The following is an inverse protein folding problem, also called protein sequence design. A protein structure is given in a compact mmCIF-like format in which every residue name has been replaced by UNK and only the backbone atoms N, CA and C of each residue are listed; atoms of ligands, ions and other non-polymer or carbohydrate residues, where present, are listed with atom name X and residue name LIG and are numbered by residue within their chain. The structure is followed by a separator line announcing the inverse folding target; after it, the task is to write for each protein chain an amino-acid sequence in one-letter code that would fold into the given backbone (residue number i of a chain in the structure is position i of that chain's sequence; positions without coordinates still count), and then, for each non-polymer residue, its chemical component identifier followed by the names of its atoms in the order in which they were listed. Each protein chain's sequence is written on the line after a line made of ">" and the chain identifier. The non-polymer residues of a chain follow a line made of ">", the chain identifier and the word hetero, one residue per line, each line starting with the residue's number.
data_IF_499383640352
#
_entry.id   IF_499383640352
#
_cell.length_a   1.000
_cell.length_b   1.000
_cell.length_c   1.000
_cell.angle_alpha   90.00
_cell.angle_beta   90.00
_cell.angle_gamma   90.00
#
_symmetry.space_group_name_H-M   'P 1'
#
loop_
_entity.id
_entity.type
_entity.pdbx_description
1 polymer ?
#
# COMPACT_ATOMS: atom_id res chain seq x y z
N UNK A 1 -18.68 -33.63 12.67
CA UNK A 1 -17.23 -33.04 12.18
C UNK A 1 -16.39 -32.27 13.06
N UNK A 2 -15.13 -32.90 13.01
CA UNK A 2 -14.07 -32.27 13.79
C UNK A 2 -13.96 -30.93 14.15
N UNK A 3 -13.69 -30.17 15.53
CA UNK A 3 -13.58 -29.39 15.62
C UNK A 3 -12.22 -28.53 15.16
N UNK A 4 -12.11 -27.55 14.21
CA UNK A 4 -10.95 -26.61 13.73
C UNK A 4 -10.22 -26.40 15.51
N UNK A 5 -9.68 -26.69 14.77
CA UNK A 5 -8.09 -26.33 16.02
C UNK A 5 -8.07 -24.75 15.42
N UNK A 6 -8.22 -24.21 16.42
CA UNK A 6 -7.55 -22.63 16.42
C UNK A 6 -6.15 -22.60 16.39
N UNK A 7 -6.00 -22.69 15.13
CA UNK A 7 -4.13 -21.99 14.97
C UNK A 7 -4.29 -20.75 15.69
N UNK A 8 -3.67 -20.42 17.12
CA UNK A 8 -2.88 -19.43 17.13
C UNK A 8 -2.62 -18.45 16.49
N UNK A 9 -3.13 -17.52 16.35
CA UNK A 9 -2.46 -16.09 15.24
C UNK A 9 -1.41 -15.86 15.89
N UNK A 10 -0.48 -15.77 14.97
CA UNK A 10 0.97 -14.95 15.94
C UNK A 10 0.59 -13.60 15.91
N UNK A 11 0.86 -12.92 16.93
CA UNK A 11 0.90 -11.41 16.44
C UNK A 11 1.56 -10.82 15.96
N UNK A 12 1.19 -9.48 14.81
CA UNK A 12 1.76 -9.00 13.74
C UNK A 12 3.01 -8.55 14.52
N UNK A 13 4.47 -8.53 13.62
CA UNK A 13 5.46 -7.42 14.06
C UNK A 13 5.36 -6.23 14.39
N UNK A 14 5.81 -5.42 15.58
CA UNK A 14 6.06 -3.98 15.37
C UNK A 14 6.91 -3.50 14.42
N UNK A 15 6.40 -2.50 13.49
CA UNK A 15 6.68 -1.84 12.43
C UNK A 15 7.67 -0.99 12.94
N UNK A 16 8.95 -0.66 12.39
CA UNK A 16 9.77 0.66 12.68
C UNK A 16 9.61 1.58 11.72
N UNK A 17 9.09 2.51 12.02
CA UNK A 17 8.84 3.56 11.75
C UNK A 17 9.78 4.74 11.38
N UNK A 18 9.68 5.84 10.27
CA UNK A 18 10.70 6.79 9.82
C UNK A 18 11.03 7.59 11.03
N UNK A 19 12.46 8.15 11.52
CA UNK A 19 12.98 8.79 12.46
C UNK A 19 12.05 10.53 12.00
N UNK A 20 11.69 10.68 11.18
CA UNK A 20 10.69 11.57 10.70
C UNK A 20 8.90 11.86 11.58
N UNK A 21 9.17 12.66 12.40
CA UNK A 21 7.79 12.94 13.32
C UNK A 21 7.08 13.53 12.92
N UNK A 22 7.48 14.81 12.36
CA UNK A 22 6.45 15.38 11.41
C UNK A 22 6.50 15.64 10.13
N UNK A 23 5.28 16.47 9.56
CA UNK A 23 5.21 16.05 7.42
C UNK A 23 6.74 17.23 7.38
N UNK A 24 7.20 16.65 6.56
CA UNK A 24 8.36 17.26 5.81
C UNK A 24 8.57 17.12 4.75
N UNK A 25 8.53 18.25 4.22
CA UNK A 25 8.45 18.47 2.71
C UNK A 25 9.86 18.39 2.08
N UNK A 26 10.56 17.52 0.92
CA UNK A 26 12.15 17.34 0.72
C UNK A 26 12.47 18.82 0.48
N UNK A 27 13.93 18.60 0.99
CA UNK A 27 15.01 19.54 0.09
C UNK A 27 15.79 19.44 -1.29
N UNK A 28 15.37 18.20 -1.85
CA UNK A 28 15.83 17.78 -3.12
C UNK A 28 14.53 17.96 -4.24
N UNK A 29 14.64 18.80 -5.36
CA UNK A 29 13.91 19.06 -6.26
C UNK A 29 13.73 17.75 -7.48
N UNK A 30 12.51 17.21 -7.64
CA UNK A 30 12.06 16.28 -8.47
C UNK A 30 12.48 16.94 -9.79
N UNK A 31 13.65 16.15 -10.64
CA UNK A 31 14.25 16.75 -12.14
C UNK A 31 13.08 17.23 -12.91
N UNK A 32 13.53 18.24 -13.57
CA UNK A 32 12.43 19.06 -14.36
C UNK A 32 11.71 17.66 -15.41
N UNK A 33 13.00 16.92 -15.98
CA UNK A 33 13.55 15.59 -16.76
C UNK A 33 12.00 14.67 -16.90
N UNK A 34 11.95 14.70 -15.44
CA UNK A 34 10.57 13.35 -15.39
C UNK A 34 9.22 14.06 -15.23
N UNK A 35 9.22 15.23 -14.45
CA UNK A 35 7.87 16.22 -14.93
C UNK A 35 7.41 16.19 -16.09
N UNK A 36 8.64 16.47 -17.21
CA UNK A 36 7.94 16.51 -18.33
C UNK A 36 7.92 15.76 -19.20
N UNK A 37 8.62 14.64 -19.23
CA UNK A 37 8.55 12.88 -19.69
C UNK A 37 6.83 12.29 -19.23
N UNK A 38 6.35 12.72 -18.13
CA UNK A 38 5.39 12.39 -17.73
C UNK A 38 4.21 13.21 -18.21
N UNK A 39 3.99 14.36 -18.72
CA UNK A 39 3.06 14.86 -19.52
C UNK A 39 2.29 14.83 -20.34
N UNK A 40 0.86 14.52 -19.99
CA UNK A 40 0.09 14.44 -21.57
C UNK A 40 -1.03 14.42 -21.91
N UNK A 41 -1.29 14.82 -23.43
CA UNK A 41 -2.17 15.48 -23.94
C UNK A 41 -3.56 15.87 -23.75
N UNK A 42 -4.03 14.78 -22.56
CA UNK A 42 -5.53 15.30 -22.56
C UNK A 42 -5.73 14.05 -20.93
N UNK A 43 -6.09 14.48 -20.07
CA UNK A 43 -6.25 13.30 -19.00
C UNK A 43 -7.68 12.46 -19.48
N UNK A 44 -8.02 11.76 -19.04
CA UNK A 44 -9.18 10.61 -18.90
C UNK A 44 -9.30 10.49 -17.75
N UNK A 45 -10.89 9.80 -17.50
CA UNK A 45 -11.26 8.59 -16.33
C UNK A 45 -10.78 7.33 -16.70
N UNK A 46 -10.30 6.72 -15.20
CA UNK A 46 -10.27 5.39 -15.42
C UNK A 46 -11.90 4.32 -16.03
N UNK A 47 -11.32 3.72 -17.36
CA UNK A 47 -11.97 2.62 -17.51
C UNK A 47 -11.21 1.32 -17.51
N UNK A 48 -11.44 0.57 -16.72
CA UNK A 48 -11.33 -0.60 -16.54
C UNK A 48 -11.15 -1.77 -17.66
N UNK A 49 -12.23 -1.48 -18.46
CA UNK A 49 -12.51 -2.41 -20.10
C UNK A 49 -10.95 -1.87 -20.97
N UNK A 50 -10.26 -1.19 -20.97
CA UNK A 50 -9.36 -0.28 -21.26
C UNK A 50 -8.12 0.01 -20.92
N UNK A 51 -7.94 -0.14 -19.32
CA UNK A 51 -6.69 0.31 -18.93
C UNK A 51 -6.42 -0.75 -17.92
N UNK A 52 -7.14 -2.10 -17.78
CA UNK A 52 -7.07 -3.21 -17.02
C UNK A 52 -6.78 -4.16 -17.48
N UNK A 53 -5.76 -5.07 -17.68
CA UNK A 53 -5.28 -6.12 -18.47
C UNK A 53 -4.70 -7.28 -17.10
N UNK A 54 -5.63 -8.38 -17.06
CA UNK A 54 -5.56 -9.79 -16.42
C UNK A 54 -5.77 -10.97 -17.11
N UNK A 55 -5.03 -11.65 -16.86
CA UNK A 55 -5.38 -13.32 -17.78
C UNK A 55 -5.41 -14.23 -17.02
N UNK A 56 -6.33 -15.21 -16.74
CA UNK A 56 -5.70 -17.17 -15.98
C UNK A 56 -5.54 -17.34 -17.56
N UNK A 57 -4.97 -18.70 -18.02
CA UNK A 57 -4.48 -18.96 -18.91
C UNK A 57 -4.88 -19.79 -19.97
N UNK A 58 -4.49 -20.03 -21.10
CA UNK A 58 -4.38 -20.70 -22.29
C UNK A 58 -3.87 -20.67 -23.49
N UNK A 59 -4.38 -19.32 -24.12
CA UNK A 59 -3.91 -18.10 -24.99
C UNK A 59 -5.01 -17.90 -26.10
N UNK A 60 -5.12 -16.10 -25.93
CA UNK A 60 -6.08 -15.30 -26.59
C UNK A 60 -5.24 -14.09 -27.45
N UNK A 61 -5.87 -13.58 -28.25
CA UNK A 61 -4.85 -12.52 -28.86
C UNK A 61 -5.79 -11.43 -28.85
N UNK A 62 -4.91 -9.96 -28.63
CA UNK A 62 -5.74 -9.39 -27.60
C UNK A 62 -4.73 -7.57 -28.10
N UNK A 63 -5.08 -6.40 -27.34
CA UNK A 63 -4.35 -5.31 -28.13
C UNK A 63 -2.25 -5.42 -27.62
N UNK A 64 -2.02 -6.36 -27.25
CA UNK A 64 -0.71 -7.03 -28.06
C UNK A 64 -0.65 -7.14 -29.61
N UNK A 65 -1.98 -7.30 -29.96
CA UNK A 65 -1.73 -7.16 -31.72
C UNK A 65 -1.35 -6.24 -32.46
N UNK A 66 -1.54 -5.24 -31.38
CA UNK A 66 -1.26 -4.12 -32.39
C UNK A 66 -0.22 -2.94 -31.55
N UNK A 67 0.11 -3.26 -30.73
CA UNK A 67 1.70 -2.88 -30.07
C UNK A 67 1.56 -1.88 -28.81
N UNK A 68 0.50 -1.80 -28.16
CA UNK A 68 -0.12 -0.84 -27.37
C UNK A 68 -0.32 -1.24 -26.12
N UNK A 69 -0.73 -2.29 -25.69
CA UNK A 69 -1.31 -2.91 -24.67
C UNK A 69 -0.23 -2.25 -22.88
N UNK A 70 -1.37 -1.87 -22.32
CA UNK A 70 -0.77 -1.46 -20.83
C UNK A 70 -0.33 0.04 -20.69
N UNK A 71 0.35 0.69 -21.79
CA UNK A 71 0.97 2.12 -22.06
C UNK A 71 0.01 3.14 -21.10
N UNK A 72 -1.32 3.33 -21.49
CA UNK A 72 -2.22 4.40 -21.65
C UNK A 72 -2.42 4.50 -19.54
N UNK A 73 -2.32 3.42 -19.07
CA UNK A 73 -2.72 3.42 -17.58
C UNK A 73 -1.78 4.30 -16.62
N UNK A 74 -0.49 3.81 -17.01
CA UNK A 74 0.78 4.34 -16.50
C UNK A 74 1.07 5.71 -16.37
N UNK A 75 0.95 6.02 -17.67
CA UNK A 75 1.37 7.55 -18.46
C UNK A 75 0.00 8.11 -17.77
N UNK A 76 -0.90 7.59 -17.77
CA UNK A 76 -1.86 8.80 -16.58
C UNK A 76 -1.77 8.92 -15.19
N UNK A 77 -1.72 7.77 -14.64
CA UNK A 77 -0.90 7.62 -12.87
C UNK A 77 0.28 8.28 -13.32
N UNK A 78 1.32 8.95 -14.05
CA UNK A 78 2.34 9.16 -14.08
C UNK A 78 1.59 10.74 -14.21
N UNK A 79 0.85 11.16 -15.01
CA UNK A 79 0.52 12.37 -15.19
C UNK A 79 0.11 12.92 -14.21
N UNK A 80 -0.88 12.14 -12.98
CA UNK A 80 -1.48 13.09 -12.13
C UNK A 80 -0.19 13.35 -11.24
N UNK A 81 1.04 12.36 -10.68
CA UNK A 81 1.75 11.96 -10.13
C UNK A 81 3.06 13.36 -9.98
N UNK A 82 2.67 13.90 -11.13
CA UNK A 82 3.50 15.07 -11.41
C UNK A 82 3.03 16.03 -11.91
N UNK A 83 1.66 16.54 -11.63
CA UNK A 83 1.06 17.43 -11.83
C UNK A 83 1.32 18.60 -10.75
N UNK A 84 1.51 19.95 -10.92
CA UNK A 84 2.00 20.95 -9.92
C UNK A 84 1.27 20.70 -8.79
N UNK A 85 -0.08 20.48 -9.11
CA UNK A 85 -1.10 20.60 -7.57
C UNK A 85 -0.86 19.49 -6.55
N UNK A 86 -0.60 18.30 -7.42
CA UNK A 86 -0.39 16.58 -6.83
C UNK A 86 1.52 17.29 -6.09
N UNK A 87 2.12 17.82 -6.89
CA UNK A 87 3.73 18.04 -6.12
C UNK A 87 3.87 19.29 -4.86
N UNK A 88 3.00 20.10 -4.64
CA UNK A 88 2.50 21.35 -4.09
C UNK A 88 1.89 20.72 -2.87
N UNK A 89 0.68 20.20 -2.99
CA UNK A 89 0.29 19.49 -1.85
C UNK A 89 0.31 18.13 -1.11
N UNK A 90 0.70 16.91 -1.99
CA UNK A 90 0.85 15.74 -1.47
C UNK A 90 2.59 14.96 -1.45
N UNK A 91 3.41 16.13 -1.69
CA UNK A 91 5.01 15.87 -1.82
C UNK A 91 5.33 15.91 0.00
N UNK A 92 6.32 14.92 0.40
CA UNK A 92 6.67 14.27 1.45
C UNK A 92 8.11 13.72 1.57
N UNK A 93 8.92 13.71 2.31
CA UNK A 93 10.21 13.17 2.69
C UNK A 93 10.40 12.63 3.89
N UNK A 94 11.25 11.49 3.85
CA UNK A 94 11.32 10.85 5.24
C UNK A 94 12.93 10.27 5.23
N UNK A 95 13.49 9.95 6.14
CA UNK A 95 14.87 8.85 6.44
C UNK A 95 14.48 7.62 5.30
N UNK A 96 13.59 7.13 5.17
CA UNK A 96 13.65 6.19 4.24
C UNK A 96 13.17 6.60 2.31
N UNK A 97 12.36 7.50 2.11
CA UNK A 97 12.74 7.94 1.30
C UNK A 97 12.88 9.75 1.13
N UNK A 98 13.53 9.99 0.14
CA UNK A 98 13.95 11.53 -0.06
C UNK A 98 12.47 11.95 -0.62
N UNK A 99 11.60 11.56 -1.73
CA UNK A 99 10.57 11.67 -2.27
C UNK A 99 9.56 10.98 -2.23
N UNK A 100 8.23 11.18 -1.58
CA UNK A 100 6.70 10.82 -1.63
C UNK A 100 6.02 11.62 -2.14
N UNK A 101 4.76 10.74 -2.76
CA UNK A 101 3.62 11.54 -3.32
C UNK A 101 2.80 10.26 -2.13
N UNK A 102 1.97 11.48 -1.35
CA UNK A 102 0.50 10.78 -0.28
C UNK A 102 -0.43 11.74 -0.30
N UNK A 103 -1.94 11.10 -0.36
CA UNK A 103 -2.68 11.89 0.42
C UNK A 103 -3.68 12.31 -1.01
N UNK A 104 -3.40 11.81 -2.35
CA UNK A 104 -3.73 12.42 -3.73
C UNK A 104 -5.55 12.40 -3.73
N UNK A 105 -5.68 11.28 -3.27
CA UNK A 105 -7.30 10.95 -3.29
C UNK A 105 -8.03 11.79 -4.91
N UNK A 106 -9.23 11.65 -4.85
CA UNK A 106 -10.12 11.25 -5.65
C UNK A 106 -10.33 13.27 -6.63
N UNK A 107 -10.14 13.96 -6.13
CA UNK A 107 -9.76 15.44 -6.38
C UNK A 107 -8.24 15.63 -6.82
N UNK A 108 -7.11 14.95 -6.57
CA UNK A 108 -6.22 15.54 -7.54
C UNK A 108 -5.68 14.15 -8.06
N UNK A 109 -5.90 13.32 -8.00
CA UNK A 109 -5.69 11.88 -8.72
C UNK A 109 -6.46 11.05 -9.19
N UNK A 110 -7.58 11.69 -9.72
CA UNK A 110 -9.27 10.84 -9.93
C UNK A 110 -8.75 9.93 -10.97
N UNK A 111 -8.25 9.22 -11.77
CA UNK A 111 -7.94 8.35 -12.85
C UNK A 111 -7.34 7.35 -11.42
N UNK A 112 -6.16 7.36 -11.00
CA UNK A 112 -5.72 6.76 -10.16
C UNK A 112 -6.47 6.34 -9.11
N UNK A 113 -7.45 7.38 -8.37
CA UNK A 113 -8.12 6.95 -7.49
C UNK A 113 -9.07 5.62 -7.78
N UNK A 114 -9.99 6.05 -9.04
CA UNK A 114 -10.95 5.37 -9.83
C UNK A 114 -10.20 3.82 -10.69
N UNK A 115 -9.06 3.66 -10.94
CA UNK A 115 -8.87 2.99 -11.25
C UNK A 115 -8.26 1.55 -9.80
N UNK A 116 -8.51 1.87 -8.83
CA UNK A 116 -7.77 1.02 -7.30
C UNK A 116 -9.34 1.09 -6.72
N UNK A 117 -10.23 1.96 -6.83
CA UNK A 117 -11.92 1.76 -6.67
C UNK A 117 -12.22 0.69 -7.42
N UNK A 118 -12.14 0.25 -8.98
CA UNK A 118 -12.77 0.06 -9.62
C UNK A 118 -13.41 -1.60 -9.70
N UNK A 119 -14.25 -1.97 -10.25
CA UNK A 119 -15.30 -3.35 -9.32
C UNK A 119 -14.71 -4.26 -10.60
N UNK A 120 -13.88 -4.16 -11.10
CA UNK A 120 -13.25 -5.30 -12.56
C UNK A 120 -11.73 -5.37 -11.47
N UNK A 121 -10.59 -4.21 -10.97
CA UNK A 121 -9.59 -4.28 -10.25
C UNK A 121 -9.41 -4.93 -8.90
N UNK A 122 -10.39 -4.60 -8.39
CA UNK A 122 -11.09 -5.13 -6.48
C UNK A 122 -10.94 -6.32 -6.31
N UNK A 123 -11.03 -7.00 -7.20
CA UNK A 123 -11.55 -8.67 -7.55
C UNK A 123 -10.69 -9.61 -7.88
N UNK A 124 -9.84 -8.79 -8.18
CA UNK A 124 -8.18 -9.64 -8.67
C UNK A 124 -7.12 -9.42 -7.56
N UNK A 125 -7.42 -8.21 -7.13
CA UNK A 125 -7.19 -8.17 -6.14
C UNK A 125 -6.97 -9.29 -5.43
N UNK A 126 -8.09 -9.09 -4.49
CA UNK A 126 -8.93 -10.25 -3.61
C UNK A 126 -8.58 -11.28 -4.01
N UNK A 127 -8.55 -11.91 -5.55
CA UNK A 127 -8.45 -13.59 -5.73
C UNK A 127 -7.03 -13.90 -5.75
N UNK A 128 -5.86 -12.91 -5.77
CA UNK A 128 -4.55 -12.75 -5.48
C UNK A 128 -3.98 -12.92 -4.06
N UNK A 129 -4.99 -12.17 -3.32
CA UNK A 129 -5.46 -12.06 -1.92
C UNK A 129 -5.44 -13.28 -1.29
N UNK A 130 -6.30 -14.32 -1.95
CA UNK A 130 -7.24 -15.18 -1.44
C UNK A 130 -8.18 -14.96 0.11
N UNK A 131 -8.12 -13.60 -0.38
CA UNK A 131 -9.60 -12.91 0.68
C UNK A 131 -10.16 -11.79 -0.03
N UNK A 132 -11.46 -11.27 0.50
CA UNK A 132 -12.20 -10.13 -0.25
C UNK A 132 -11.53 -8.91 0.07
N UNK A 133 -11.01 -8.11 -0.49
CA UNK A 133 -10.55 -7.18 -0.04
C UNK A 133 -10.89 -5.63 -0.70
N UNK A 134 -10.59 -4.71 0.38
CA UNK A 134 -11.05 -3.48 -0.01
C UNK A 134 -10.12 -1.86 0.09
N UNK A 135 -10.06 -0.95 -0.52
CA UNK A 135 -8.78 -0.30 -0.46
C UNK A 135 -9.18 0.63 1.51
N UNK A 136 -8.08 0.70 1.91
CA UNK A 136 -8.34 1.07 3.25
C UNK A 136 -9.03 1.97 3.45
N UNK A 137 -8.37 3.70 3.16
CA UNK A 137 -8.99 4.49 3.01
C UNK A 137 -8.54 5.44 1.97
N UNK A 138 -9.31 6.39 2.05
CA UNK A 138 -8.75 7.25 0.44
C UNK A 138 -7.12 7.98 0.58
N UNK A 139 -6.71 8.18 1.56
CA UNK A 139 -5.58 8.94 1.75
C UNK A 139 -4.44 8.05 1.21
N UNK A 140 -4.59 6.97 1.55
CA UNK A 140 -3.13 5.58 1.72
C UNK A 140 -3.61 5.06 0.10
N UNK A 141 -4.43 5.46 -0.83
CA UNK A 141 -4.67 5.14 -2.03
C UNK A 141 -3.47 5.61 -2.92
N UNK A 142 -2.34 4.72 -3.56
CA UNK A 142 -1.76 5.47 -4.65
C UNK A 142 -0.58 5.88 -3.82
N UNK A 143 -0.05 5.50 -2.92
CA UNK A 143 0.99 6.33 -1.92
C UNK A 143 2.60 5.86 -2.60
N UNK A 144 3.08 7.23 -3.81
CA UNK A 144 4.32 7.02 -4.52
C UNK A 144 5.02 6.90 -3.79
N UNK A 145 6.21 6.39 -4.11
CA UNK A 145 7.81 6.26 -3.74
C UNK A 145 8.75 6.61 -4.91
N UNK A 146 9.26 7.59 -4.85
CA UNK A 146 10.53 8.55 -6.23
C UNK A 146 11.96 7.94 -5.78
N UNK A 147 12.50 7.43 -6.12
CA UNK A 147 14.07 7.31 -5.84
C UNK A 147 14.69 7.69 -7.17
N UNK A 148 15.68 8.56 -7.38
CA UNK A 148 16.17 9.02 -8.73
C UNK A 148 17.72 8.55 -8.35
N UNK A 149 18.85 7.85 -9.14
CA UNK A 149 19.95 7.91 -8.94
C UNK A 149 21.00 9.14 -9.34
N UNK A 150 21.69 9.87 -8.08
CA UNK A 150 22.48 10.38 -8.37
C UNK A 150 23.55 10.37 -9.34
N UNK A 151 23.72 11.68 -10.40
CA UNK A 151 24.51 11.44 -11.41
C UNK A 151 25.96 11.69 -10.99
N UNK A 152 26.47 11.89 -9.92
CA UNK A 152 27.83 12.17 -9.25
C UNK A 152 27.23 11.35 -7.82
N UNK A 153 27.26 9.76 -7.46
CA UNK A 153 27.93 9.44 -6.39
C UNK A 153 29.38 9.45 -6.59
N UNK A 154 30.11 10.22 -5.76
CA UNK A 154 32.02 9.61 -5.44
C UNK A 154 31.59 8.87 -5.07
N UNK A 155 32.69 7.59 -5.52
CA UNK A 155 32.73 6.05 -5.21
C UNK A 155 33.72 6.28 -3.93
N UNK A 156 34.22 7.17 -3.26
CA UNK A 156 33.77 7.31 -2.00
C UNK A 156 32.99 7.01 -0.83
N UNK A 157 32.24 8.01 -1.09
CA UNK A 157 30.51 7.81 -0.51
C UNK A 157 29.89 6.70 -0.24
N UNK A 158 30.38 5.83 -1.90
CA UNK A 158 29.71 4.97 -1.87
C UNK A 158 30.82 4.09 -0.96
N UNK A 159 31.73 3.96 -0.34
CA UNK A 159 32.89 2.99 0.21
C UNK A 159 32.74 3.29 1.51
N UNK A 160 32.06 4.26 2.32
CA UNK A 160 31.93 4.84 3.14
C UNK A 160 30.28 4.13 3.63
N UNK A 161 29.05 3.80 2.72
CA UNK A 161 28.24 3.58 3.04
C UNK A 161 27.82 1.83 3.96
N UNK A 162 27.01 1.50 4.41
CA UNK A 162 27.08 -0.13 4.88
C UNK A 162 26.52 -0.24 3.79
N UNK A 163 26.87 -2.08 3.53
CA UNK A 163 27.15 -2.67 2.23
C UNK A 163 25.31 -2.82 2.28
N UNK A 164 24.40 -3.14 3.09
CA UNK A 164 22.78 -3.33 2.67
C UNK A 164 22.36 -2.36 2.71
N UNK A 165 22.70 -0.84 2.67
CA UNK A 165 21.99 0.63 2.05
C UNK A 165 22.62 0.14 0.81
N UNK A 166 23.91 0.23 0.34
CA UNK A 166 24.54 0.50 -1.02
C UNK A 166 23.37 -0.40 -2.18
N UNK A 167 22.60 -1.38 -1.60
CA UNK A 167 21.73 -2.14 -2.16
C UNK A 167 20.22 -2.42 -2.02
N UNK A 168 20.18 -1.38 -1.21
CA UNK A 168 18.54 -1.29 -1.04
C UNK A 168 17.99 0.80 -1.29
N UNK A 169 16.74 0.28 -1.86
CA UNK A 169 15.91 1.63 -2.41
C UNK A 169 15.03 1.61 -1.61
N UNK A 170 14.63 0.63 -0.55
CA UNK A 170 13.84 0.51 0.80
C UNK A 170 14.27 -0.30 1.52
N UNK A 171 14.62 -0.06 3.10
CA UNK A 171 15.23 -0.80 3.59
C UNK A 171 14.65 -1.83 4.31
N UNK A 172 15.07 -3.34 4.66
CA UNK A 172 13.98 -3.92 5.36
C UNK A 172 12.61 -3.43 6.35
N UNK A 173 11.83 -3.69 6.09
CA UNK A 173 10.50 -3.04 6.94
C UNK A 173 9.47 -3.90 6.84
N UNK A 174 8.83 -3.83 7.40
CA UNK A 174 7.01 -4.13 7.83
C UNK A 174 6.53 -2.67 7.14
N UNK A 175 5.17 -3.21 6.55
CA UNK A 175 4.36 -2.08 5.94
C UNK A 175 2.59 -2.24 6.90
N UNK A 176 2.84 -0.64 7.38
CA UNK A 176 1.80 -0.15 7.69
C UNK A 176 0.40 -1.04 7.72
N UNK A 177 0.15 -1.76 6.95
CA UNK A 177 -0.92 -1.88 6.36
C UNK A 177 -1.22 -3.81 6.51
N UNK A 178 -2.32 -4.16 6.31
CA UNK A 178 -2.30 -5.85 6.28
C UNK A 178 -2.00 -6.34 4.92
N UNK A 179 -2.29 -5.94 3.82
CA UNK A 179 -2.25 -6.20 2.25
C UNK A 179 -2.44 -4.97 1.99
N UNK A 180 -0.32 -5.01 1.02
CA UNK A 180 -0.86 -4.29 0.15
C UNK A 180 -0.56 -4.31 -1.46
N UNK A 181 -0.76 -3.33 -2.85
CA UNK A 181 -0.27 -3.64 -4.08
C UNK A 181 0.65 -2.96 -4.26
N UNK A 182 1.97 -3.49 -4.48
CA UNK A 182 2.85 -2.65 -5.26
C UNK A 182 3.18 -2.68 -6.80
N UNK A 183 3.02 -1.81 -7.12
CA UNK A 183 2.63 -1.27 -8.75
C UNK A 183 4.04 -0.49 -9.37
N UNK A 184 4.87 -0.89 -10.23
CA UNK A 184 5.80 -0.46 -10.98
C UNK A 184 5.63 0.75 -11.72
N UNK A 185 5.77 2.15 -11.77
CA UNK A 185 5.23 2.98 -12.81
C UNK A 185 6.69 3.72 -13.48
N UNK A 186 7.98 3.00 -13.17
CA UNK A 186 8.79 3.28 -13.92
C UNK A 186 9.02 3.02 -15.29
N UNK A 187 9.65 3.84 -15.93
CA UNK A 187 10.11 2.83 -17.62
C UNK A 187 11.58 1.73 -17.21
N UNK A 188 10.83 0.92 -17.29
CA UNK A 188 12.14 -0.49 -16.86
C UNK A 188 13.10 -0.74 -17.95
N UNK A 189 13.02 0.18 -19.36
CA UNK A 189 14.02 -0.33 -20.16
C UNK A 189 15.17 -0.02 -19.86
N UNK A 190 16.09 -0.78 -19.76
CA UNK A 190 17.27 -1.00 -19.77
C UNK A 190 17.36 -1.07 -18.26
N UNK A 191 16.85 -1.50 -17.54
CA UNK A 191 16.82 -1.67 -15.80
C UNK A 191 17.64 -2.86 -15.37
N UNK A 192 18.22 -3.29 -14.86
CA UNK A 192 19.34 -4.00 -14.00
C UNK A 192 19.10 -4.36 -12.35
N UNK A 193 18.70 -5.01 -11.72
CA UNK A 193 17.69 -5.32 -10.30
C UNK A 193 16.70 -4.34 -10.29
N UNK A 194 16.52 -4.26 -8.96
CA UNK A 194 15.05 -3.47 -8.35
C UNK A 194 14.21 -4.90 -7.58
N UNK A 195 14.33 -5.40 -8.15
CA UNK A 195 13.37 -6.63 -7.31
C UNK A 195 13.35 -6.20 -5.71
N UNK A 196 11.88 -6.85 -5.56
CA UNK A 196 11.44 -6.95 -3.88
C UNK A 196 12.08 -7.96 -3.32
N UNK A 197 12.78 -8.27 -2.35
CA UNK A 197 13.33 -9.41 -1.22
C UNK A 197 12.26 -9.37 -0.31
N UNK A 198 12.07 -10.45 -0.28
CA UNK A 198 11.13 -11.18 0.76
C UNK A 198 12.06 -11.76 1.86
N UNK A 199 11.86 -11.56 3.03
CA UNK A 199 12.21 -12.62 3.98
C UNK A 199 11.54 -13.56 4.80
N UNK A 200 11.53 -14.96 4.60
CA UNK A 200 11.35 -15.81 5.24
C UNK A 200 10.98 -16.09 7.05
N UNK A 201 10.12 -16.36 7.48
CA UNK A 201 10.63 -16.65 9.06
C UNK A 201 11.73 -17.53 9.39
N UNK A 202 12.23 -18.68 8.67
CA UNK A 202 13.57 -18.91 8.59
C UNK A 202 14.80 -17.97 8.51
N UNK A 203 14.70 -16.92 8.13
CA UNK A 203 15.71 -16.10 7.51
C UNK A 203 16.43 -16.22 5.84
N UNK A 204 15.62 -16.66 5.50
CA UNK A 204 16.11 -17.22 3.75
C UNK A 204 15.32 -15.50 3.13
N UNK A 205 16.41 -15.70 1.78
CA UNK A 205 15.76 -13.84 1.51
C UNK A 205 15.29 -14.29 -0.44
N UNK A 206 14.08 -14.26 -0.37
CA UNK A 206 13.10 -14.69 -1.64
C UNK A 206 13.07 -13.24 -2.41
N UNK A 207 14.00 -13.74 -3.41
CA UNK A 207 13.74 -12.42 -5.00
C UNK A 207 12.48 -12.65 -5.47
N UNK A 208 11.74 -11.76 -5.45
CA UNK A 208 10.29 -11.75 -6.29
C UNK A 208 10.84 -11.14 -8.05
N UNK A 209 10.60 -11.90 -8.83
CA UNK A 209 11.01 -11.12 -10.26
C UNK A 209 11.01 -9.53 -10.28
N UNK A 210 11.98 -9.12 -11.10
CA UNK A 210 12.50 -7.87 -11.38
C UNK A 210 11.44 -7.03 -11.79
N UNK A 211 11.45 -6.24 -11.80
CA UNK A 211 10.12 -5.02 -12.25
C UNK A 211 10.01 -4.83 -13.52
N UNK A 212 8.98 -4.88 -14.18
CA UNK A 212 8.66 -4.51 -15.13
C UNK A 212 7.71 -3.36 -15.26
N UNK A 213 7.58 -2.51 -16.17
CA UNK A 213 6.51 -1.20 -16.35
C UNK A 213 5.22 -2.01 -16.14
N UNK A 214 4.37 -1.69 -15.06
CA UNK A 214 3.17 -1.77 -15.59
C UNK A 214 2.94 -3.38 -14.45
N UNK A 215 3.53 -4.13 -13.96
CA UNK A 215 3.47 -4.92 -13.11
C UNK A 215 3.37 -4.38 -11.89
N UNK A 216 2.77 -5.85 -10.92
CA UNK A 216 2.20 -5.31 -9.72
C UNK A 216 2.34 -6.45 -8.73
N UNK A 217 2.77 -6.78 -7.41
CA UNK A 217 2.58 -7.66 -6.77
C UNK A 217 2.15 -7.40 -5.29
N UNK A 218 1.12 -8.37 -4.98
CA UNK A 218 0.29 -8.17 -4.00
C UNK A 218 0.65 -8.92 -2.95
N UNK A 219 0.88 -8.13 -1.44
CA UNK A 219 1.53 -9.24 -0.53
C UNK A 219 1.10 -8.67 0.89
N UNK A 220 0.90 -9.47 2.12
CA UNK A 220 0.91 -9.35 3.56
C UNK A 220 1.77 -8.35 3.89
N UNK A 221 1.86 -6.96 3.33
CA UNK A 221 3.11 -6.08 3.94
C UNK A 221 3.03 -6.10 5.66
N UNK A 222 2.51 -6.11 6.50
CA UNK A 222 2.82 -6.03 7.66
C UNK A 222 2.81 -7.47 7.94
N UNK A 223 2.75 -8.46 7.44
CA UNK A 223 3.60 -9.86 7.98
C UNK A 223 4.63 -10.27 7.36
N UNK A 224 5.06 -9.60 6.42
CA UNK A 224 6.38 -10.10 5.47
C UNK A 224 7.66 -8.87 5.46
N UNK A 225 8.24 -9.49 5.82
CA UNK A 225 9.34 -8.68 6.17
C UNK A 225 10.33 -8.47 4.58
N UNK A 226 10.13 -7.13 3.96
CA UNK A 226 10.72 -7.15 3.17
C UNK A 226 11.87 -5.76 2.83
N UNK A 227 12.31 -6.06 1.58
CA UNK A 227 12.59 -4.68 0.57
C UNK A 227 12.77 -4.91 -0.28
N UNK A 228 13.02 -3.31 -0.97
CA UNK A 228 13.04 -2.80 -2.60
C UNK A 228 14.47 -2.61 -2.71
N UNK A 229 15.27 -3.26 -3.43
CA UNK A 229 16.50 -3.59 -3.75
C UNK A 229 16.27 -2.19 -4.95
N UNK A 230 17.93 -1.48 -4.98
CA UNK A 230 18.23 -0.48 -6.22
C UNK A 230 17.95 -1.19 -7.29
N UNK A 231 17.80 -0.43 -8.30
CA UNK A 231 17.76 -0.91 -9.63
C UNK A 231 19.18 0.44 -10.05
N UNK A 232 19.92 -0.53 -10.96
CA UNK A 232 21.29 0.00 -12.06
C UNK A 232 20.36 0.62 -13.00
N UNK A 233 20.69 1.94 -13.90
CA UNK A 233 20.59 1.87 -15.83
C UNK A 233 19.38 2.55 -15.79
N UNK A 234 18.98 2.66 -14.82
CA UNK A 234 17.34 3.74 -15.31
C UNK A 234 17.83 4.87 -14.53
N UNK A 235 16.68 6.31 -15.46
CA UNK A 235 16.91 7.04 -15.31
C UNK A 235 15.98 7.41 -13.18
N UNK A 236 15.09 6.65 -13.31
CA UNK A 236 14.51 6.76 -12.25
C UNK A 236 13.70 5.44 -11.40
N UNK A 237 13.26 4.80 -9.92
CA UNK A 237 12.26 4.20 -9.82
C UNK A 237 11.14 4.48 -8.83
N UNK A 238 10.31 4.37 -10.24
CA UNK A 238 8.76 5.23 -9.21
C UNK A 238 7.75 3.92 -9.17
N UNK A 239 7.32 3.54 -7.81
CA UNK A 239 6.85 2.31 -6.96
C UNK A 239 5.56 3.63 -6.84
N UNK A 240 4.12 2.54 -6.69
CA UNK A 240 3.03 3.17 -6.55
C UNK A 240 2.32 1.75 -5.33
N UNK A 241 2.09 2.04 -4.14
CA UNK A 241 1.82 1.32 -3.25
C UNK A 241 0.24 1.64 -2.68
N UNK A 242 -1.04 0.72 -2.78
CA UNK A 242 -2.19 0.66 -2.88
C UNK A 242 -2.13 -0.09 -1.36
N UNK A 243 -3.11 0.34 -0.29
CA UNK A 243 -3.31 -0.36 0.90
C UNK A 243 -4.43 -0.36 0.85
N UNK A 244 -4.66 -1.99 1.61
CA UNK A 244 -6.09 -2.63 1.33
C UNK A 244 -6.14 -3.52 2.96
N UNK A 245 -7.34 -3.86 3.16
CA UNK A 245 -8.14 -3.98 4.44
C UNK A 245 -9.03 -5.59 3.88
N UNK A 246 -9.41 -6.23 4.74
CA UNK A 246 -10.12 -7.52 4.80
C UNK A 246 -11.71 -6.35 5.08
N UNK A 247 -12.51 -7.59 3.54
CA UNK A 247 -13.96 -6.33 3.63
C UNK A 247 -14.98 -6.88 4.53
N UNK A 248 -14.29 -7.98 5.08
CA UNK A 248 -15.08 -8.51 5.83
C UNK A 248 -15.17 -7.80 7.60
N UNK A 249 -15.91 -7.05 7.80
CA UNK A 249 -15.05 -6.18 9.41
C UNK A 249 -15.61 -7.57 10.70
N UNK A 250 -15.38 -8.51 10.48
CA UNK A 250 -14.82 -9.64 11.59
C UNK A 250 -13.77 -9.89 11.46
N UNK A 251 -13.29 -10.10 10.05
CA UNK A 251 -11.91 -10.14 9.73
C UNK A 251 -10.77 -9.26 10.94
N UNK A 252 -9.38 -10.15 11.52
CA UNK A 252 -8.67 -9.25 12.12
C UNK A 252 -7.87 -8.54 10.71
N UNK A 253 -7.47 -6.64 11.53
CA UNK A 253 -7.55 -5.88 10.39
C UNK A 253 -6.42 -5.29 11.80
N UNK A 254 -5.19 -5.54 11.48
CA UNK A 254 -4.03 -4.88 12.10
C UNK A 254 -3.18 -3.80 11.62
N UNK A 255 -3.63 -2.57 11.04
CA UNK A 255 -3.72 -1.49 10.22
C UNK A 255 -2.72 -0.90 11.22
N UNK A 256 -1.53 -0.13 11.23
CA UNK A 256 -1.01 0.67 12.30
C UNK A 256 -0.40 1.85 11.43
N UNK A 257 -0.42 3.18 12.12
CA UNK A 257 0.07 4.55 11.47
C UNK A 257 1.59 4.95 11.50
N UNK A 258 2.27 3.79 12.90
CA UNK A 258 3.60 4.45 12.89
C UNK A 258 4.44 4.53 11.48
N UNK A 259 4.56 3.53 10.26
CA UNK A 259 4.89 4.08 9.20
C UNK A 259 5.00 5.18 8.37
N UNK A 260 3.64 6.22 8.71
CA UNK A 260 3.04 6.71 7.69
C UNK A 260 2.48 8.10 7.99
N UNK A 261 2.35 8.16 9.52
CA UNK A 261 2.35 9.52 10.42
C UNK A 261 3.16 10.36 9.70
N UNK A 262 4.46 10.66 10.34
CA UNK A 262 5.54 11.01 10.00
C UNK A 262 6.01 12.03 8.68
N UNK A 263 5.21 11.58 7.69
CA UNK A 263 5.25 11.68 6.01
C UNK A 263 3.36 11.87 5.51
N UNK A 264 2.67 12.23 6.07
CA UNK A 264 1.04 12.56 5.76
C UNK A 264 0.65 13.64 6.21
N UNK A 265 -0.25 14.22 5.96
CA UNK A 265 -0.88 14.82 6.40
C UNK A 265 -1.80 14.72 7.30
N UNK A 266 -1.62 14.89 8.96
CA UNK A 266 -2.20 14.32 9.97
C UNK A 266 -3.49 14.09 10.22
N UNK A 267 -4.35 15.35 9.37
CA UNK A 267 -5.50 15.92 9.86
C UNK A 267 -6.41 14.88 8.88
N UNK A 268 -5.87 14.91 7.31
CA UNK A 268 -6.92 14.11 6.70
C UNK A 268 -6.26 12.67 7.07
N UNK A 269 -5.43 12.16 7.38
CA UNK A 269 -5.11 10.73 7.67
C UNK A 269 -5.60 10.40 8.88
N UNK A 270 -5.87 11.11 10.25
CA UNK A 270 -6.39 10.58 11.20
C UNK A 270 -8.09 10.66 11.18
N UNK A 271 -8.36 12.30 10.57
CA UNK A 271 -10.15 11.51 9.96
C UNK A 271 -10.42 10.01 9.26
N UNK A 272 -9.96 10.50 8.44
CA UNK A 272 -10.11 9.07 7.23
C UNK A 272 -9.61 7.86 7.99
N UNK A 273 -8.83 7.35 8.74
CA UNK A 273 -8.35 6.34 9.52
C UNK A 273 -9.56 6.28 10.60
N UNK A 274 -10.13 7.41 11.41
CA UNK A 274 -10.85 7.04 12.42
C UNK A 274 -12.30 6.73 11.91
N UNK A 275 -12.58 7.07 10.96
CA UNK A 275 -13.84 7.18 10.55
C UNK A 275 -13.73 5.27 9.73
N UNK A 276 -12.87 5.03 8.87
CA UNK A 276 -13.15 3.56 8.41
C UNK A 276 -12.62 2.66 10.02
N UNK A 277 -11.81 2.92 10.88
CA UNK A 277 -12.48 2.37 12.18
C UNK A 277 -13.00 2.27 12.72
N UNK A 278 -14.15 2.71 13.30
CA UNK A 278 -15.44 3.19 13.51
C UNK A 278 -16.35 2.98 13.02
N UNK A 279 -16.19 2.67 11.30
CA UNK A 279 -17.58 1.74 10.79
C UNK A 279 -17.20 0.08 10.80
N UNK A 280 -16.03 -0.28 11.16
CA UNK A 280 -15.97 -1.50 11.30
C UNK A 280 -15.81 -2.04 13.04
N UNK A 281 -16.44 -1.08 13.63
CA UNK A 281 -16.32 -1.29 15.08
C UNK A 281 -18.35 -1.33 14.96
N UNK A 282 -18.64 -0.32 14.52
CA UNK A 282 -20.76 -0.17 14.49
C UNK A 282 -20.98 -1.89 13.58
N UNK A 283 -20.29 -2.44 12.60
CA UNK A 283 -20.80 -3.36 11.41
C UNK A 283 -20.38 -4.76 12.39
N UNK A 284 -19.35 -4.46 13.60
CA UNK A 284 -19.09 -5.62 14.56
C UNK A 284 -19.85 -5.85 15.49
N UNK A 285 -20.04 -4.40 16.07
CA UNK A 285 -21.54 -4.59 17.00
C UNK A 285 -22.63 -4.72 16.64
N UNK A 286 -23.10 -4.72 15.52
CA UNK A 286 -24.56 -4.76 14.97
C UNK A 286 -24.57 -5.65 14.64
N UNK A 287 -23.77 -6.22 13.93
CA UNK A 287 -23.14 -7.86 14.01
C UNK A 287 -23.17 -9.30 15.20
N UNK A 288 -22.92 -8.61 16.32
CA UNK A 288 -23.15 -9.38 17.49
C UNK A 288 -24.32 -9.28 18.71
N UNK A 289 -24.92 -7.52 17.86
CA UNK A 289 -26.58 -7.33 18.61
C UNK A 289 -27.30 -8.40 18.01
N UNK A 290 -27.16 -8.34 16.68
CA UNK A 290 -28.31 -9.30 15.89
C UNK A 290 -28.18 -10.92 16.32
N UNK A 291 -26.64 -11.40 16.69
CA UNK A 291 -26.57 -12.68 16.86
C UNK A 291 -27.16 -13.09 18.58
N UNK A 292 -27.06 -12.09 19.12
CA UNK A 292 -27.73 -11.93 20.68
C UNK A 292 -28.63 -12.04 20.55
N UNK A 293 -29.85 -11.15 19.89
CA UNK A 293 -31.36 -11.44 19.84
C UNK A 293 -31.72 -12.78 19.37
N UNK A 294 -31.39 -13.19 17.91
CA UNK A 294 -31.33 -14.70 17.72
C UNK A 294 -31.20 -16.04 18.35
N UNK A 295 -30.12 -15.54 19.91
CA UNK A 295 -30.25 -16.37 20.51
C UNK A 295 -31.37 -16.30 21.67
N UNK A 296 -31.75 -15.20 22.16
CA UNK A 296 -32.60 -14.92 23.18
C UNK A 296 -33.95 -14.99 22.01
N UNK A 297 -34.58 -15.13 20.93
CA UNK A 297 -36.04 -15.63 20.47
C UNK A 297 -35.23 -16.88 20.01
N UNK A 298 -34.35 -17.52 19.89
CA UNK A 298 -34.27 -19.53 20.16
C UNK A 298 -34.28 -19.77 21.75
N UNK A 299 -34.39 -18.99 22.67
CA UNK A 299 -34.57 -19.29 24.05
C UNK A 299 -33.34 -20.13 24.86
N UNK A 300 -32.15 -19.74 23.97
CA UNK A 300 -30.96 -20.40 24.50
C UNK A 300 -30.18 -19.33 25.36
N UNK A 301 -29.31 -20.24 26.60
CA UNK A 301 -28.98 -19.63 27.90
C UNK A 301 -27.81 -19.05 27.05
N UNK A 302 -27.38 -17.57 27.95
CA UNK A 302 -26.29 -16.60 27.56
C UNK A 302 -25.06 -16.51 27.78
N UNK A 303 -24.24 -16.31 26.25
CA UNK A 303 -23.23 -17.00 26.04
C UNK A 303 -21.85 -15.83 27.06
N UNK A 304 -21.87 -16.07 28.05
CA UNK A 304 -20.79 -15.29 28.90
C UNK A 304 -19.19 -15.73 28.57
N UNK A 305 -18.73 -16.77 27.90
CA UNK A 305 -17.48 -16.64 27.62
C UNK A 305 -17.78 -16.00 25.78
N UNK A 306 -18.29 -16.16 24.97
CA UNK A 306 -18.52 -15.73 23.85
C UNK A 306 -18.59 -13.97 23.95
N UNK A 307 -19.42 -13.58 24.62
CA UNK A 307 -19.78 -11.99 24.94
C UNK A 307 -18.78 -11.17 25.41
N UNK A 308 -17.76 -11.87 26.86
CA UNK A 308 -16.30 -11.31 26.98
C UNK A 308 -15.90 -11.25 26.19
N UNK A 309 -15.27 -12.54 25.30
CA UNK A 309 -14.35 -12.95 24.01
C UNK A 309 -14.58 -11.67 22.93
N UNK A 310 -15.81 -11.14 22.69
CA UNK A 310 -16.21 -10.03 21.82
C UNK A 310 -15.81 -8.91 22.95
N UNK A 311 -16.11 -8.43 23.42
CA UNK A 311 -15.92 -7.16 24.23
C UNK A 311 -14.29 -6.53 24.37
N UNK A 312 -13.95 -8.19 24.67
CA UNK A 312 -12.00 -7.77 25.21
C UNK A 312 -11.22 -7.80 24.04
N UNK A 313 -11.78 -8.17 23.18
CA UNK A 313 -11.48 -7.76 21.39
C UNK A 313 -11.80 -6.38 21.07
N UNK A 314 -13.13 -5.90 21.45
CA UNK A 314 -13.09 -4.48 20.27
C UNK A 314 -13.02 -3.41 21.49
N UNK A 315 -11.84 -3.92 23.09
CA UNK A 315 -11.11 -2.87 24.18
C UNK A 315 -9.69 -2.88 22.96
N UNK A 316 -9.14 -3.86 22.48
CA UNK A 316 -8.18 -4.39 22.09
C UNK A 316 -7.98 -3.21 20.62
N UNK A 317 -9.21 -3.43 19.85
CA UNK A 317 -8.87 -2.44 19.02
C UNK A 317 -9.03 -1.10 19.43
N UNK A 318 -9.95 -0.61 20.31
CA UNK A 318 -9.73 0.83 20.62
C UNK A 318 -8.71 1.13 21.47
N UNK A 319 -8.07 -0.23 22.05
CA UNK A 319 -6.35 0.39 22.48
C UNK A 319 -5.28 1.08 21.53
N UNK A 320 -5.30 -0.34 20.14
CA UNK A 320 -4.73 0.10 19.18
C UNK A 320 -4.76 1.40 18.70
N UNK A 321 -6.28 1.76 18.12
CA UNK A 321 -6.39 3.28 17.63
C UNK A 321 -6.00 4.45 18.79
N UNK A 322 -5.99 3.99 19.92
CA UNK A 322 -5.44 5.18 20.77
C UNK A 322 -3.85 5.01 20.82
N UNK A 323 -3.13 3.84 20.80
CA UNK A 323 -1.95 3.97 20.20
C UNK A 323 -1.76 4.65 18.94
N UNK A 324 -1.86 4.74 17.89
CA UNK A 324 -2.25 5.41 16.65
C UNK A 324 -2.27 7.01 16.64
N UNK A 325 -3.15 7.26 17.29
CA UNK A 325 -3.82 8.62 17.35
C UNK A 325 -3.21 9.22 18.32
N UNK A 326 -1.76 9.95 17.93
CA UNK A 326 -1.05 10.62 18.75
C UNK A 326 -0.93 11.80 18.09
N UNK A 327 -0.77 12.67 19.13
CA UNK A 327 -0.39 14.26 19.26
C UNK A 327 1.29 14.22 18.54
N UNK A 328 1.63 15.06 17.69
CA UNK A 328 2.70 14.61 17.51
C UNK A 328 3.56 16.17 17.61
N UNK A 329 4.82 15.64 18.07
CA UNK A 329 5.81 16.66 19.02
C UNK A 329 6.67 17.14 17.59
#
# INVERSE_FOLDING_TARGET
>A
MAPAALVASLPAPVPVGPATKKATRPTKPIPQSLIDGAKIGRSESSDPSKHLKFQPPKNIRTMKKIGLEGQGAIKQMRAEIFSEKVLEECQYSSTFNPNMIRGMGPARAPFAYDAWKSPEVLPKISEVAGIDLVTSFDFEIANINITIPSENQDIDEILDTPFADRTSAVAWHYDSFPFVCVTILSDCTGLVGGETALKTPKGEILKVRGPATGTAVVMQGRYIEHQALKAMGGRERISMVTCFCPKDPLVKDETVLVGVRGVSNISELYTQYTEYRMEILEERIRHTLKQEREREIAKRPFDIANTRSFLLEQKLFLDSMLNEIVELD
#
